data_IF_735792666369
#
_entry.id   IF_735792666369
#
_cell.length_a   1.000
_cell.length_b   1.000
_cell.length_c   1.000
_cell.angle_alpha   90.00
_cell.angle_beta   90.00
_cell.angle_gamma   90.00
#
_symmetry.space_group_name_H-M   'P 1'
#
loop_
_entity.id
_entity.type
_entity.pdbx_description
1 polymer ?
#
# COMPACT_ATOMS: atom_id res chain seq x y z
N UNK A 1 -30.77 2.64 1.19
CA UNK A 1 -29.63 2.29 0.43
C UNK A 1 -28.45 1.57 1.17
N UNK A 2 -28.11 0.13 1.50
CA UNK A 2 -27.35 -0.35 2.65
C UNK A 2 -25.61 0.01 1.34
N UNK A 3 -24.81 1.31 2.01
CA UNK A 3 -23.74 1.59 1.28
C UNK A 3 -22.97 0.50 1.83
N UNK A 4 -22.63 -0.42 1.20
CA UNK A 4 -21.72 -1.51 1.18
C UNK A 4 -20.39 -0.50 0.30
N UNK A 5 -19.40 -0.25 1.33
CA UNK A 5 -18.48 0.42 1.36
C UNK A 5 -17.70 -1.09 0.47
N UNK A 6 -17.17 -1.05 -0.59
CA UNK A 6 -15.94 -2.32 -1.08
C UNK A 6 -14.79 -2.02 0.06
N UNK A 7 -14.99 -3.23 0.57
CA UNK A 7 -13.44 -3.27 1.64
C UNK A 7 -12.30 -2.96 1.23
N UNK A 8 -11.77 -3.15 -0.55
CA UNK A 8 -10.98 -2.73 -1.30
C UNK A 8 -11.03 -1.43 -1.30
N UNK A 9 -11.32 -0.58 -1.09
CA UNK A 9 -11.75 0.93 -1.29
C UNK A 9 -10.83 1.49 -0.38
N UNK A 10 -10.82 1.04 0.80
CA UNK A 10 -9.58 1.40 2.09
C UNK A 10 -8.11 0.96 1.68
N UNK A 11 -8.29 -0.25 1.02
CA UNK A 11 -6.83 -0.62 1.23
C UNK A 11 -6.15 0.43 -0.34
N UNK A 12 -7.46 0.80 -1.62
CA UNK A 12 -6.81 1.62 -2.60
C UNK A 12 -6.41 3.00 -2.25
N UNK A 13 -6.99 3.33 -1.18
CA UNK A 13 -6.62 4.88 -1.12
C UNK A 13 -5.29 4.80 -0.34
N UNK A 14 -5.11 3.80 0.58
CA UNK A 14 -4.48 3.52 1.80
C UNK A 14 -3.02 3.30 0.56
N UNK A 15 -3.08 2.73 -0.33
CA UNK A 15 -1.80 2.35 -1.27
C UNK A 15 -1.31 3.84 -1.89
N UNK A 16 -2.61 4.38 -2.35
CA UNK A 16 -2.30 5.98 -3.30
C UNK A 16 -1.49 6.96 -2.22
N UNK A 17 -2.44 6.73 -0.83
CA UNK A 17 -1.32 7.97 0.28
C UNK A 17 -0.30 7.77 0.18
N UNK A 18 0.07 6.36 0.43
CA UNK A 18 1.55 5.50 0.70
C UNK A 18 2.52 5.63 -0.46
N UNK A 19 2.21 5.51 -1.59
CA UNK A 19 2.81 6.15 -2.92
C UNK A 19 3.29 7.46 -2.97
N UNK A 20 2.29 8.14 -3.03
CA UNK A 20 2.72 9.81 -2.72
C UNK A 20 3.05 10.13 -2.05
N UNK A 21 3.00 10.09 -0.46
CA UNK A 21 3.91 10.41 -0.07
C UNK A 21 5.36 9.73 0.77
N UNK A 22 5.23 8.74 1.06
CA UNK A 22 6.14 7.90 1.51
C UNK A 22 7.16 7.62 0.80
N UNK A 23 7.53 7.94 -0.52
CA UNK A 23 8.92 7.56 -1.68
C UNK A 23 9.53 8.96 -1.48
N UNK A 24 8.94 10.61 -1.48
CA UNK A 24 9.36 11.56 -1.25
C UNK A 24 10.42 12.20 -0.27
N UNK A 25 9.82 11.45 1.19
CA UNK A 25 10.80 11.38 1.74
C UNK A 25 12.11 10.64 2.05
N UNK A 26 12.04 9.68 1.20
CA UNK A 26 13.49 9.15 0.70
C UNK A 26 14.50 9.59 -0.45
N UNK A 27 14.02 10.77 -1.05
CA UNK A 27 14.36 11.07 -2.30
C UNK A 27 15.94 11.92 -2.47
N UNK A 28 16.77 11.18 -2.80
CA UNK A 28 18.22 11.65 -2.62
C UNK A 28 18.22 13.20 -2.95
N UNK A 29 19.04 13.74 -2.65
CA UNK A 29 19.61 15.21 -3.47
C UNK A 29 19.64 15.07 -4.90
N UNK A 30 19.63 16.22 -5.66
CA UNK A 30 19.54 16.09 -7.48
C UNK A 30 21.25 15.77 -7.18
N UNK A 31 22.02 15.22 -8.44
CA UNK A 31 23.23 14.82 -8.48
C UNK A 31 23.69 15.89 -9.09
N UNK A 32 24.75 17.19 -9.89
CA UNK A 32 24.72 18.31 -11.01
C UNK A 32 25.76 17.47 -11.70
N UNK A 33 26.12 16.82 -11.60
CA UNK A 33 26.76 15.85 -12.78
C UNK A 33 26.35 15.57 -13.82
N UNK A 34 24.95 15.13 -13.99
CA UNK A 34 23.74 15.32 -15.43
C UNK A 34 23.60 13.61 -15.78
N UNK A 35 24.72 12.20 -14.98
CA UNK A 35 24.87 11.42 -14.83
C UNK A 35 23.44 10.82 -14.60
N UNK A 36 23.00 9.98 -15.00
CA UNK A 36 21.51 8.89 -14.08
C UNK A 36 20.97 9.97 -13.83
N UNK A 37 20.29 10.70 -14.17
CA UNK A 37 19.47 12.32 -13.90
C UNK A 37 18.00 11.14 -13.75
N UNK A 38 17.34 10.95 -12.64
CA UNK A 38 15.86 10.35 -12.23
C UNK A 38 15.85 9.14 -12.46
N UNK A 39 17.41 8.20 -12.63
CA UNK A 39 17.37 6.80 -11.96
C UNK A 39 17.19 6.43 -10.59
N UNK A 40 17.58 7.43 -9.73
CA UNK A 40 17.61 6.92 -7.80
C UNK A 40 15.98 7.23 -7.75
N UNK A 41 15.76 8.61 -8.08
CA UNK A 41 14.16 8.54 -8.10
C UNK A 41 13.21 7.54 -8.26
N UNK A 42 13.74 7.12 -9.60
CA UNK A 42 12.63 5.64 -10.33
C UNK A 42 13.08 4.87 -9.35
N UNK A 43 14.26 4.38 -9.04
CA UNK A 43 14.46 3.64 -8.36
C UNK A 43 13.93 3.28 -6.63
N UNK A 44 13.60 4.30 -6.07
CA UNK A 44 12.93 4.66 -5.03
C UNK A 44 11.91 3.92 -5.16
N UNK A 45 11.13 4.65 -5.93
CA UNK A 45 9.69 4.75 -6.18
C UNK A 45 9.45 3.48 -6.71
N UNK A 46 9.91 2.67 -7.24
CA UNK A 46 9.72 1.13 -7.64
C UNK A 46 9.94 0.34 -6.61
N UNK A 47 10.57 0.39 -5.88
CA UNK A 47 10.73 -0.06 -4.82
C UNK A 47 9.78 -0.16 -3.26
N UNK A 48 9.40 1.23 -3.54
CA UNK A 48 8.08 1.45 -2.49
C UNK A 48 6.74 0.97 -3.38
N UNK A 49 6.68 1.25 -4.14
CA UNK A 49 5.71 0.24 -5.24
C UNK A 49 5.43 -1.17 -4.89
N UNK A 50 6.34 -1.73 -5.13
CA UNK A 50 6.12 -3.51 -5.04
C UNK A 50 6.27 -3.56 -3.84
N UNK A 51 6.97 -3.18 -3.15
CA UNK A 51 6.86 -3.52 -0.98
C UNK A 51 5.43 -3.23 -0.57
N UNK A 52 5.29 -2.10 -0.86
CA UNK A 52 3.85 -1.31 -0.56
C UNK A 52 2.68 -1.72 -1.21
N UNK A 53 2.35 -2.40 -2.31
CA UNK A 53 1.26 -3.59 -2.93
C UNK A 53 1.69 -4.88 -2.22
N UNK A 54 2.71 -5.39 -2.04
CA UNK A 54 2.66 -6.86 -1.24
C UNK A 54 2.28 -6.89 0.11
N UNK A 55 2.32 -5.86 0.87
CA UNK A 55 2.61 -5.54 2.03
C UNK A 55 0.82 -5.23 2.36
N UNK A 56 0.23 -3.84 1.57
CA UNK A 56 -0.67 -3.48 1.61
C UNK A 56 -2.00 -5.20 0.95
N UNK A 57 -1.92 -6.11 0.37
CA UNK A 57 -2.52 -6.93 0.41
C UNK A 57 -2.56 -8.39 0.87
N UNK A 58 -1.42 -8.43 1.79
CA UNK A 58 -0.94 -9.40 2.84
C UNK A 58 -2.16 -8.68 3.81
N UNK A 59 -1.97 -7.52 4.26
CA UNK A 59 -2.49 -7.32 5.68
C UNK A 59 -4.02 -6.94 5.12
N UNK A 60 -4.81 -6.76 3.87
CA UNK A 60 -5.94 -7.02 3.68
C UNK A 60 -6.42 -8.72 3.56
N UNK A 61 -5.23 -8.82 2.75
CA UNK A 61 -6.29 -10.61 3.02
C UNK A 61 -6.23 -10.96 4.50
N UNK A 62 -4.94 -10.80 5.60
CA UNK A 62 -5.18 -11.42 6.89
C UNK A 62 -6.33 -10.70 7.25
N UNK A 63 -6.39 -9.49 7.14
CA UNK A 63 -7.77 -9.03 7.92
C UNK A 63 -9.19 -9.81 7.13
N UNK A 64 -9.25 -9.80 6.20
CA UNK A 64 -10.72 -10.89 5.92
C UNK A 64 -10.37 -12.14 6.29
N UNK A 65 -9.11 -12.55 6.77
CA UNK A 65 -9.42 -14.34 7.32
C UNK A 65 -9.86 -13.95 8.76
N UNK A 66 -9.20 -12.96 9.50
CA UNK A 66 -9.64 -12.25 10.74
C UNK A 66 -11.18 -12.34 10.64
N UNK A 67 -11.70 -11.51 9.84
CA UNK A 67 -13.07 -11.30 10.00
C UNK A 67 -13.99 -12.74 10.03
N UNK A 68 -13.30 -13.42 8.51
CA UNK A 68 -14.09 -14.40 8.67
C UNK A 68 -14.12 -15.33 9.56
N UNK A 69 -12.90 -15.70 10.59
CA UNK A 69 -13.02 -15.68 11.98
C UNK A 69 -13.91 -16.03 12.76
N UNK A 70 -13.91 -14.48 13.04
CA UNK A 70 -14.86 -13.93 13.92
C UNK A 70 -16.45 -14.02 13.94
N UNK A 71 -16.54 -13.84 12.22
CA UNK A 71 -17.72 -14.31 11.85
C UNK A 71 -18.71 -15.52 12.17
N UNK A 72 -17.30 -16.56 12.09
CA UNK A 72 -17.54 -18.11 12.03
C UNK A 72 -17.82 -18.38 13.79
N UNK A 73 -16.90 -17.95 14.43
CA UNK A 73 -17.11 -18.44 15.83
C UNK A 73 -18.69 -17.23 16.21
N UNK A 74 -19.44 -16.29 15.90
CA UNK A 74 -20.29 -15.36 16.33
C UNK A 74 -21.50 -16.29 15.42
N UNK A 75 -21.85 -16.79 14.57
CA UNK A 75 -22.72 -18.21 14.33
C UNK A 75 -22.79 -19.20 14.70
N UNK A 76 -21.73 -19.70 15.56
CA UNK A 76 -22.36 -21.53 16.71
C UNK A 76 -22.30 -20.84 17.96
N UNK A 77 -22.33 -19.43 18.25
CA UNK A 77 -23.15 -19.18 19.92
C UNK A 77 -23.70 -19.19 19.48
#
# INVERSE_FOLDING_TARGET
>A
MKWKFPDFLILIIFLVLYYAFLPQFFYPEPRRDGVNCGMPILAITMVFWIIGTIAGVLIHFLWKLILLFIKKHNTVQ
#
